data_IF_575394204368
#
_entry.id   IF_575394204368
#
_cell.length_a   1.000
_cell.length_b   1.000
_cell.length_c   1.000
_cell.angle_alpha   90.00
_cell.angle_beta   90.00
_cell.angle_gamma   90.00
#
_symmetry.space_group_name_H-M   'P 1'
#
loop_
_entity.id
_entity.type
_entity.pdbx_description
1 polymer ?
#
# COMPACT_ATOMS: atom_id res chain seq x y z
N UNK A 1 -8.34 5.35 31.05
CA UNK A 1 -8.64 3.65 31.67
C UNK A 1 -9.50 3.63 32.91
N UNK A 2 -9.50 4.55 33.83
CA UNK A 2 -10.89 4.43 34.79
C UNK A 2 -11.51 3.88 34.49
N UNK A 3 -12.51 3.22 35.08
CA UNK A 3 -14.12 2.58 34.43
C UNK A 3 -15.16 4.11 35.48
N UNK A 4 -16.55 3.54 35.14
CA UNK A 4 -17.30 4.20 35.84
C UNK A 4 -17.31 4.34 37.23
N UNK A 5 -16.55 2.92 38.10
CA UNK A 5 -16.20 3.35 39.54
C UNK A 5 -14.95 3.98 38.82
N UNK A 6 -14.58 4.94 40.55
CA UNK A 6 -14.03 5.88 40.45
C UNK A 6 -12.34 5.20 40.70
N UNK A 7 -12.04 3.97 41.23
CA UNK A 7 -11.31 3.77 42.30
C UNK A 7 -11.01 2.02 41.15
N UNK A 8 -11.74 1.76 40.28
CA UNK A 8 -11.46 0.41 39.02
C UNK A 8 -10.90 1.01 37.83
N UNK A 9 -9.66 0.41 37.51
CA UNK A 9 -9.07 1.00 36.46
C UNK A 9 -9.04 -0.37 35.44
N UNK A 10 -9.27 -0.73 34.58
CA UNK A 10 -9.67 -1.32 33.56
C UNK A 10 -8.45 -1.56 32.37
N UNK A 11 -7.54 -2.28 31.67
CA UNK A 11 -6.48 -2.43 30.64
C UNK A 11 -6.66 -3.98 29.86
N UNK A 12 -6.00 -4.10 28.98
CA UNK A 12 -5.73 -5.25 28.20
C UNK A 12 -7.07 -5.72 27.80
N UNK A 13 -6.96 -6.74 27.14
CA UNK A 13 -7.69 -7.52 26.09
C UNK A 13 -8.92 -7.32 26.14
N UNK A 14 -9.74 -6.79 27.81
CA UNK A 14 -11.05 -7.07 27.94
C UNK A 14 -11.49 -5.54 27.70
N UNK A 15 -10.46 -4.54 27.47
CA UNK A 15 -11.70 -3.33 27.07
C UNK A 15 -11.56 -2.33 25.73
N UNK A 16 -12.67 -1.76 25.51
CA UNK A 16 -12.72 -0.79 24.24
C UNK A 16 -11.31 0.18 23.97
N UNK A 17 -10.89 0.13 22.81
CA UNK A 17 -9.71 1.62 22.80
C UNK A 17 -10.28 2.41 21.33
N UNK A 18 -10.25 3.69 21.56
CA UNK A 18 -10.26 4.43 20.25
C UNK A 18 -9.31 4.06 19.56
N UNK A 19 -9.87 3.04 17.90
CA UNK A 19 -8.82 3.01 16.64
C UNK A 19 -8.59 4.49 16.27
N UNK A 20 -7.51 4.95 16.18
CA UNK A 20 -6.88 6.33 16.00
C UNK A 20 -7.14 6.45 14.68
N UNK A 21 -7.44 6.14 13.44
CA UNK A 21 -8.07 6.48 11.80
C UNK A 21 -9.15 6.13 12.15
N UNK A 22 -9.93 5.47 12.44
CA UNK A 22 -11.67 5.56 12.35
C UNK A 22 -12.05 6.12 13.26
N UNK A 23 -11.78 6.55 14.07
CA UNK A 23 -12.22 6.92 15.43
C UNK A 23 -13.38 6.40 16.08
N UNK A 24 -13.84 4.87 15.63
CA UNK A 24 -14.47 4.20 16.32
C UNK A 24 -14.10 3.74 17.36
N UNK A 25 -14.76 3.27 18.27
CA UNK A 25 -14.23 2.52 19.82
C UNK A 25 -14.51 0.88 19.37
N UNK A 26 -13.42 0.40 19.31
CA UNK A 26 -12.61 -1.44 18.84
C UNK A 26 -11.97 -1.83 20.24
N UNK A 27 -12.69 -3.31 20.19
CA UNK A 27 -11.54 -3.99 21.04
C UNK A 27 -10.64 -4.65 19.72
N UNK A 28 -9.03 -4.74 20.39
CA UNK A 28 -8.01 -5.02 20.06
C UNK A 28 -7.13 -5.97 20.91
N UNK A 29 -7.37 -7.08 20.80
CA UNK A 29 -6.43 -8.26 21.77
C UNK A 29 -4.99 -8.16 21.12
N UNK A 30 -4.07 -7.11 21.89
CA UNK A 30 -2.69 -7.19 21.05
C UNK A 30 -2.06 -7.10 22.56
N UNK A 31 -0.70 -7.60 22.40
CA UNK A 31 0.04 -7.38 24.02
C UNK A 31 0.52 -5.96 24.12
N UNK A 32 1.01 -5.48 22.43
CA UNK A 32 1.99 -4.10 22.49
C UNK A 32 0.63 -2.97 23.29
N UNK A 33 -0.76 -2.88 22.94
CA UNK A 33 -1.65 -2.12 23.55
C UNK A 33 -2.16 -2.76 24.71
N UNK A 34 -2.32 -3.70 25.38
CA UNK A 34 -2.29 -3.60 26.87
C UNK A 34 -1.38 -3.29 27.90
N UNK A 35 0.09 -3.52 27.27
CA UNK A 35 1.52 -3.44 28.14
C UNK A 35 1.14 -1.13 28.00
N UNK A 36 0.80 -0.91 26.77
CA UNK A 36 0.88 0.36 27.02
C UNK A 36 -0.56 1.16 27.90
N UNK A 37 -1.55 0.06 27.80
CA UNK A 37 -2.54 0.75 28.71
C UNK A 37 -2.39 0.45 30.14
N UNK A 38 -1.80 -0.83 30.58
CA UNK A 38 -1.30 -1.41 31.84
C UNK A 38 -0.74 0.05 32.23
N UNK A 39 0.54 0.38 31.78
CA UNK A 39 1.47 1.46 32.13
C UNK A 39 0.49 2.96 32.18
N UNK A 40 -0.23 3.13 31.67
CA UNK A 40 -1.29 3.72 31.90
C UNK A 40 -2.31 4.09 32.96
N UNK A 41 -2.77 2.64 33.12
CA UNK A 41 -3.69 2.25 34.18
C UNK A 41 -2.92 2.49 35.77
N UNK A 42 -2.03 1.80 35.76
CA UNK A 42 -1.23 1.92 37.25
C UNK A 42 -0.83 2.96 37.61
N UNK A 43 -0.12 4.16 36.47
CA UNK A 43 0.27 5.43 36.77
C UNK A 43 -0.79 6.45 37.19
N UNK A 44 -1.71 5.95 37.10
CA UNK A 44 -3.17 6.86 36.76
C UNK A 44 -4.19 6.29 38.41
N UNK A 45 -3.72 4.90 38.92
CA UNK A 45 -3.72 4.48 39.91
C UNK A 45 -3.55 4.63 41.47
N UNK A 46 -1.76 5.14 41.34
CA UNK A 46 -0.83 6.03 41.72
C UNK A 46 -1.10 7.80 42.29
N UNK A 47 -2.24 8.07 40.83
CA UNK A 47 -2.20 9.68 41.13
C UNK A 47 -1.84 10.59 40.28
N UNK A 48 -0.91 9.78 38.98
CA UNK A 48 -1.08 10.37 37.69
C UNK A 48 -2.45 10.98 36.94
N UNK A 49 -1.54 11.26 35.92
CA UNK A 49 -2.56 11.75 34.56
C UNK A 49 -2.29 11.24 33.51
N UNK A 50 -1.69 9.89 33.22
CA UNK A 50 -1.21 9.84 31.74
C UNK A 50 -2.55 9.84 30.78
N UNK A 51 -2.17 9.78 29.43
CA UNK A 51 -3.33 9.27 28.59
C UNK A 51 -2.91 8.04 27.87
N UNK A 52 -3.81 7.37 27.75
CA UNK A 52 -4.16 6.45 26.09
C UNK A 52 -4.55 7.03 25.22
N UNK A 53 -3.55 7.13 24.47
CA UNK A 53 -4.60 8.12 23.07
C UNK A 53 -5.26 7.24 21.84
N UNK A 54 -4.97 5.94 21.94
CA UNK A 54 -5.56 4.87 20.68
C UNK A 54 -4.64 3.95 20.95
N UNK A 55 -5.39 3.04 19.44
CA UNK A 55 -4.61 2.09 18.73
C UNK A 55 -4.76 2.12 17.15
N UNK A 56 -4.03 1.71 16.85
CA UNK A 56 -4.27 1.71 15.19
C UNK A 56 -4.10 0.07 14.80
N UNK A 57 -4.32 -0.70 15.30
CA UNK A 57 -4.38 -2.21 15.08
C UNK A 57 -3.27 -2.61 14.08
N UNK A 58 -1.79 -1.94 14.68
CA UNK A 58 -0.88 -2.40 14.06
C UNK A 58 -0.16 -4.07 14.58
N UNK A 59 -0.72 -5.02 13.39
CA UNK A 59 -0.36 -6.29 13.84
C UNK A 59 0.90 -7.22 12.54
N UNK A 60 1.57 -7.94 12.94
CA UNK A 60 2.22 -8.58 12.22
C UNK A 60 2.24 -10.46 12.47
N UNK A 61 2.53 -11.30 11.14
CA UNK A 61 2.46 -13.00 11.53
C UNK A 61 3.16 -13.39 10.42
N UNK A 62 3.76 -14.51 10.99
CA UNK A 62 4.83 -15.02 10.16
C UNK A 62 3.95 -16.80 9.62
N UNK A 63 3.85 -16.73 8.44
CA UNK A 63 3.20 -17.80 7.68
C UNK A 63 4.38 -18.55 6.73
N UNK A 64 4.87 -19.65 7.09
CA UNK A 64 6.02 -20.18 6.38
C UNK A 64 7.08 -19.10 6.89
N UNK A 65 7.42 -19.15 5.54
CA UNK A 65 8.75 -18.11 5.02
C UNK A 65 8.26 -16.56 4.82
N UNK A 66 7.00 -16.42 4.85
CA UNK A 66 6.28 -15.47 4.18
C UNK A 66 5.86 -14.58 5.82
N UNK A 67 5.92 -12.93 5.11
CA UNK A 67 5.52 -12.43 7.14
C UNK A 67 4.56 -11.05 6.16
N UNK A 68 3.62 -10.97 6.62
CA UNK A 68 2.26 -10.26 7.14
C UNK A 68 2.18 -9.43 7.89
N UNK A 69 2.14 -8.22 7.28
CA UNK A 69 2.11 -7.26 8.54
C UNK A 69 0.78 -6.25 8.10
N UNK A 70 0.20 -5.38 9.04
CA UNK A 70 -0.77 -4.34 8.85
C UNK A 70 -0.70 -3.35 9.85
N UNK A 71 -1.29 -2.32 9.38
CA UNK A 71 -1.63 -1.25 10.26
C UNK A 71 -2.86 -0.02 9.75
N UNK A 72 -3.90 0.30 10.65
CA UNK A 72 -4.49 1.33 10.16
C UNK A 72 -5.64 0.84 9.45
N UNK A 73 -6.10 1.95 8.30
CA UNK A 73 -7.34 0.71 8.05
C UNK A 73 -7.40 -0.14 7.23
N UNK A 74 -7.95 -1.39 6.77
CA UNK A 74 -7.99 -1.89 5.49
C UNK A 74 -8.97 -1.22 4.13
N UNK A 75 -9.03 -2.04 3.44
CA UNK A 75 -9.79 -1.15 1.85
C UNK A 75 -11.04 -1.07 2.33
N UNK A 76 -11.47 -2.52 2.86
CA UNK A 76 -13.15 -2.67 3.41
C UNK A 76 -13.31 -1.71 4.30
N UNK A 77 -12.37 -1.92 5.75
CA UNK A 77 -12.99 -1.09 6.62
C UNK A 77 -12.87 0.50 6.25
N UNK A 78 -12.19 1.19 4.97
CA UNK A 78 -12.16 2.30 4.67
C UNK A 78 -13.91 2.55 3.85
N UNK A 79 -13.63 1.67 2.87
CA UNK A 79 -15.28 1.52 1.80
C UNK A 79 -16.40 1.64 3.47
N UNK A 80 -16.33 0.74 4.01
CA UNK A 80 -17.58 0.81 5.28
C UNK A 80 -17.46 2.13 6.21
N UNK A 81 -16.43 2.95 6.18
CA UNK A 81 -16.26 3.90 7.01
C UNK A 81 -17.17 5.36 5.63
N UNK A 82 -17.40 5.16 4.46
CA UNK A 82 -17.63 5.84 3.64
C UNK A 82 -16.65 6.65 3.02
N UNK A 83 -15.08 6.37 3.65
CA UNK A 83 -14.08 7.37 2.90
C UNK A 83 -13.97 7.20 1.28
N UNK A 84 -13.28 8.57 0.93
CA UNK A 84 -12.87 8.92 -0.07
C UNK A 84 -11.82 8.25 -0.29
N UNK A 85 -11.46 7.13 -0.89
CA UNK A 85 -10.06 6.68 -0.61
C UNK A 85 -9.56 6.11 -2.03
N UNK A 86 -8.30 5.76 -2.14
CA UNK A 86 -7.91 4.94 -3.25
C UNK A 86 -7.01 4.23 -2.60
N UNK A 87 -6.62 2.96 -4.06
CA UNK A 87 -5.18 1.80 -3.27
C UNK A 87 -4.21 2.20 -4.10
N UNK A 88 -3.00 1.66 -3.92
CA UNK A 88 -2.08 1.27 -4.64
C UNK A 88 -1.45 0.03 -4.55
N UNK A 89 -0.64 -0.45 -4.94
CA UNK A 89 0.33 -1.35 -4.66
C UNK A 89 1.90 -0.76 -4.99
N UNK A 90 2.78 -1.38 -4.48
CA UNK A 90 4.08 -0.67 -4.61
C UNK A 90 4.76 -2.24 -4.06
N UNK A 91 5.00 -3.20 -5.44
CA UNK A 91 6.25 -3.93 -5.02
C UNK A 91 7.74 -4.01 -4.99
N UNK A 92 8.60 -4.25 -4.24
CA UNK A 92 9.67 -3.93 -4.15
C UNK A 92 10.82 -4.74 -3.68
N UNK A 93 12.03 -5.22 -3.97
CA UNK A 93 13.20 -5.34 -3.32
C UNK A 93 13.31 -4.65 -1.59
N UNK A 94 13.57 -5.87 -0.58
CA UNK A 94 13.67 -5.22 0.60
C UNK A 94 15.06 -4.57 1.08
N UNK A 95 15.59 -4.78 0.26
CA UNK A 95 17.31 -4.32 -0.37
C UNK A 95 17.63 -4.06 -1.77
N UNK A 96 18.79 -3.48 -1.57
CA UNK A 96 19.27 -2.98 -3.29
C UNK A 96 19.49 -4.03 -4.01
N UNK A 97 19.30 -4.88 -5.28
CA UNK A 97 19.03 -5.85 -5.82
C UNK A 97 20.01 -6.33 -6.70
N UNK A 98 21.06 -5.42 -6.44
CA UNK A 98 22.66 -6.09 -6.77
C UNK A 98 23.58 -6.86 -5.36
N UNK A 99 22.79 -6.84 -4.37
CA UNK A 99 23.18 -7.11 -3.38
C UNK A 99 22.70 -8.53 -3.11
N UNK A 100 23.81 -9.73 -2.29
CA UNK A 100 23.34 -10.85 -3.03
C UNK A 100 22.03 -10.96 -1.43
N UNK A 101 20.64 -11.84 -1.52
CA UNK A 101 19.49 -12.03 -1.56
C UNK A 101 18.59 -11.32 -0.90
N UNK A 102 18.22 -10.15 -2.39
CA UNK A 102 17.46 -9.25 -2.42
C UNK A 102 16.11 -10.47 -2.55
N UNK A 103 15.05 -10.20 -1.58
CA UNK A 103 13.57 -10.81 -1.92
C UNK A 103 12.56 -9.95 -2.12
N UNK A 104 11.78 -10.07 -2.38
CA UNK A 104 10.65 -9.10 -2.82
C UNK A 104 9.81 -8.84 -1.59
N UNK A 105 8.60 -7.96 -1.63
CA UNK A 105 7.68 -7.90 -0.95
C UNK A 105 6.67 -6.71 -1.51
N UNK A 106 5.38 -6.84 -1.04
CA UNK A 106 4.65 -5.95 -1.71
C UNK A 106 3.92 -5.11 -0.77
N UNK A 107 3.79 -3.79 -1.22
CA UNK A 107 3.07 -2.63 0.18
C UNK A 107 2.00 -2.42 -0.78
N UNK A 108 0.88 -2.18 -0.21
CA UNK A 108 -0.64 -2.26 -0.34
C UNK A 108 -0.88 -0.69 0.62
N UNK A 109 -1.17 0.87 0.12
CA UNK A 109 -1.49 1.91 0.88
C UNK A 109 -2.57 1.51 0.82
N UNK A 110 -3.56 2.54 1.49
CA UNK A 110 -4.76 3.00 1.70
C UNK A 110 -4.93 4.26 2.02
N UNK A 111 -4.85 5.59 0.66
CA UNK A 111 -4.92 6.70 1.29
C UNK A 111 -6.40 7.76 0.87
N UNK A 112 -6.67 8.74 1.57
CA UNK A 112 -7.58 9.53 1.28
C UNK A 112 -7.28 10.54 0.19
N UNK A 113 -8.50 10.68 -0.84
CA UNK A 113 -8.30 11.23 -2.36
C UNK A 113 -7.69 12.66 -2.65
N UNK A 114 -7.86 13.02 -1.51
CA UNK A 114 -7.97 14.96 -1.14
C UNK A 114 -6.44 15.12 -0.50
N UNK A 115 -6.60 14.47 0.24
CA UNK A 115 -5.23 15.17 1.32
C UNK A 115 -4.52 14.36 1.14
N UNK A 116 -4.35 13.40 0.72
CA UNK A 116 -3.00 12.26 0.81
C UNK A 116 -3.00 11.44 2.20
N UNK A 117 -3.55 11.92 2.96
CA UNK A 117 -3.43 11.08 4.38
C UNK A 117 -3.84 9.49 4.19
N UNK A 118 -2.94 9.17 4.97
CA UNK A 118 -2.40 7.24 4.83
C UNK A 118 -3.25 6.74 5.95
N UNK A 119 -4.28 6.28 5.34
CA UNK A 119 -5.46 5.90 6.33
C UNK A 119 -4.80 3.90 6.78
N UNK A 120 -4.62 3.75 5.69
CA UNK A 120 -3.68 2.03 6.32
C UNK A 120 -2.78 1.77 5.40
N UNK A 121 -2.11 0.55 5.85
CA UNK A 121 -1.12 0.16 5.00
C UNK A 121 -1.60 -1.26 5.13
N UNK A 122 -0.80 -2.17 4.37
CA UNK A 122 -0.86 -3.97 4.15
C UNK A 122 0.54 -3.90 3.36
N UNK A 123 1.31 -4.85 4.03
CA UNK A 123 2.60 -5.61 3.70
C UNK A 123 2.83 -6.80 3.74
N UNK A 124 2.63 -7.65 2.65
CA UNK A 124 3.28 -8.98 2.11
C UNK A 124 4.70 -9.31 1.76
N UNK A 125 5.78 -9.96 2.34
CA UNK A 125 6.88 -10.31 2.12
C UNK A 125 7.78 -11.42 2.60
N UNK A 126 9.37 -11.59 1.84
CA UNK A 126 9.96 -12.49 2.87
C UNK A 126 10.68 -12.09 3.88
N UNK A 127 11.15 -10.48 3.61
CA UNK A 127 12.07 -9.82 4.44
C UNK A 127 11.96 -8.47 4.52
N UNK A 128 12.26 -7.99 6.03
CA UNK A 128 12.26 -6.42 5.98
C UNK A 128 11.03 -5.49 5.92
N UNK A 129 9.79 -6.70 6.23
CA UNK A 129 8.34 -6.49 6.32
C UNK A 129 7.89 -5.28 7.54
N UNK A 130 8.41 -6.36 8.41
CA UNK A 130 8.43 -5.67 9.81
C UNK A 130 9.11 -3.74 10.18
N UNK A 131 10.05 -3.31 9.29
CA UNK A 131 11.12 -2.40 9.20
C UNK A 131 9.70 -1.39 8.67
N UNK A 132 9.21 -2.06 7.47
CA UNK A 132 8.39 -0.87 6.39
C UNK A 132 7.03 -0.71 7.23
N UNK A 133 6.29 -1.68 7.99
CA UNK A 133 5.16 -1.47 8.71
C UNK A 133 5.48 -0.59 9.55
N UNK A 134 6.55 -0.82 10.52
CA UNK A 134 6.60 0.19 11.75
C UNK A 134 7.23 1.75 11.42
N UNK A 135 7.63 1.66 10.27
CA UNK A 135 7.89 3.18 9.54
C UNK A 135 6.46 3.87 9.00
N UNK A 136 5.44 2.96 8.49
CA UNK A 136 3.99 3.40 8.35
C UNK A 136 3.27 3.48 9.47
N UNK A 137 3.55 2.84 10.51
CA UNK A 137 2.96 2.95 11.81
C UNK A 137 2.96 4.31 12.31
N UNK A 138 4.40 4.30 12.17
CA UNK A 138 4.81 5.88 12.85
C UNK A 138 4.52 6.79 12.51
N UNK A 139 4.33 6.72 10.95
CA UNK A 139 3.87 7.78 9.74
C UNK A 139 2.31 7.95 9.93
N UNK A 140 1.45 7.20 9.76
CA UNK A 140 -0.10 7.30 10.33
C UNK A 140 -0.01 7.84 11.84
N UNK A 141 0.44 7.53 13.01
CA UNK A 141 0.56 7.69 14.03
C UNK A 141 0.83 9.14 14.10
N UNK A 142 1.43 9.87 13.13
CA UNK A 142 2.16 11.54 13.34
C UNK A 142 0.96 12.20 12.30
N UNK A 143 -0.11 11.41 11.65
CA UNK A 143 -0.87 11.84 10.87
C UNK A 143 -0.27 12.42 9.31
N UNK A 144 1.07 11.75 9.00
CA UNK A 144 1.60 12.19 7.85
C UNK A 144 0.95 11.81 6.88
N UNK A 145 1.04 12.76 5.47
CA UNK A 145 0.63 12.01 4.01
C UNK A 145 1.62 11.08 3.07
N UNK A 146 0.98 11.17 2.24
CA UNK A 146 2.07 10.43 1.19
C UNK A 146 3.07 11.28 0.51
N UNK A 147 2.95 12.84 0.80
CA UNK A 147 4.04 13.60 0.72
C UNK A 147 5.43 13.51 1.42
N UNK A 148 5.28 13.47 2.46
CA UNK A 148 5.89 12.95 3.75
C UNK A 148 6.69 11.50 3.14
N UNK A 149 5.36 10.51 3.16
CA UNK A 149 6.61 9.77 3.22
C UNK A 149 7.77 8.99 1.95
N UNK A 150 7.77 10.14 0.34
CA UNK A 150 8.32 10.09 -0.57
C UNK A 150 9.75 11.27 0.04
N UNK A 151 9.75 12.07 0.96
CA UNK A 151 10.66 12.53 1.35
C UNK A 151 11.04 12.42 2.93
N UNK A 152 10.94 10.99 2.94
CA UNK A 152 11.76 10.10 4.52
C UNK A 152 12.95 9.93 4.23
N UNK A 153 14.33 10.80 4.82
CA UNK A 153 15.29 10.27 4.74
C UNK A 153 15.56 8.92 5.68
N UNK A 154 15.32 7.90 4.91
CA UNK A 154 15.49 6.66 5.85
C UNK A 154 17.02 5.86 5.70
N UNK A 155 17.74 5.38 7.12
CA UNK A 155 18.67 4.55 6.54
C UNK A 155 18.88 3.42 5.20
N UNK A 156 20.57 3.58 4.91
CA UNK A 156 20.54 2.98 3.45
C UNK A 156 22.01 2.81 3.53
N UNK A 157 22.37 1.29 3.39
CA UNK A 157 23.54 1.04 2.80
C UNK A 157 23.08 -0.64 2.14
N UNK A 158 23.69 -1.16 1.20
CA UNK A 158 23.58 -2.39 0.03
C UNK A 158 22.71 -3.06 0.84
N UNK A 159 23.16 -3.82 2.10
CA UNK A 159 22.45 -4.55 2.98
C UNK A 159 21.37 -4.51 3.36
N UNK A 160 20.79 -3.07 3.83
CA UNK A 160 19.43 -2.91 4.33
C UNK A 160 18.55 -2.54 4.02
N UNK A 161 18.84 -1.51 2.96
CA UNK A 161 17.52 -0.91 1.88
C UNK A 161 17.97 -0.39 1.15
N UNK A 162 17.23 0.15 -0.02
CA UNK A 162 17.96 0.88 -1.28
C UNK A 162 17.45 2.26 -1.40
N UNK A 163 18.25 2.99 -1.91
CA UNK A 163 18.42 4.77 -2.13
C UNK A 163 16.94 5.20 -2.43
N UNK A 164 15.75 4.11 -2.75
CA UNK A 164 14.63 5.01 -2.72
C UNK A 164 13.88 2.99 -2.19
N UNK A 165 13.85 3.19 -0.47
CA UNK A 165 12.77 2.48 0.49
C UNK A 165 11.73 2.15 -0.54
N UNK A 166 11.43 0.47 -0.20
CA UNK A 166 9.82 0.73 -0.46
C UNK A 166 8.59 1.73 0.12
N UNK A 167 9.09 2.25 1.22
CA UNK A 167 7.81 3.26 1.93
C UNK A 167 8.12 4.64 1.06
N UNK A 168 9.36 4.48 0.73
CA UNK A 168 9.62 6.26 -0.28
C UNK A 168 8.91 5.79 -1.61
N UNK A 169 9.33 4.43 -2.20
CA UNK A 169 8.15 4.26 -3.55
C UNK A 169 7.27 4.08 -3.42
N UNK A 170 6.37 3.56 -1.99
CA UNK A 170 4.73 3.91 -2.52
C UNK A 170 4.22 5.24 -2.14
N UNK A 171 5.01 6.31 -1.05
CA UNK A 171 4.54 6.86 -1.28
C UNK A 171 4.92 8.07 -2.73
N UNK A 172 5.50 8.04 -3.30
CA UNK A 172 5.73 8.33 -4.79
C UNK A 172 5.10 7.60 -5.91
N UNK A 173 4.36 6.72 -5.73
CA UNK A 173 3.32 6.25 -6.64
C UNK A 173 2.27 7.00 -5.94
N UNK A 174 1.93 6.94 -4.92
CA UNK A 174 0.48 7.73 -4.41
C UNK A 174 0.79 9.27 -4.39
N UNK A 175 1.83 9.70 -4.34
CA UNK A 175 1.81 11.10 -4.27
C UNK A 175 1.52 11.46 -5.79
N UNK A 176 2.11 10.90 -6.49
CA UNK A 176 1.79 11.26 -8.48
C UNK A 176 0.10 11.19 -8.55
N UNK A 177 -0.37 9.90 -7.96
CA UNK A 177 -2.38 9.91 -7.80
C UNK A 177 -2.73 11.47 -7.57
N UNK A 178 -2.52 11.63 -6.10
CA UNK A 178 -3.01 12.90 -5.67
C UNK A 178 -2.45 14.49 -6.52
N UNK A 179 -1.04 14.19 -7.14
CA UNK A 179 -0.84 15.30 -7.77
C UNK A 179 -1.35 15.15 -9.51
N UNK A 180 -2.63 14.25 -9.79
CA UNK A 180 -3.46 13.99 -10.47
C UNK A 180 -2.20 13.74 -12.15
N UNK A 181 -0.72 13.30 -11.76
CA UNK A 181 0.15 12.95 -12.40
C UNK A 181 0.29 11.25 -12.56
N UNK A 182 -0.06 10.56 -12.06
CA UNK A 182 -0.27 8.90 -11.99
C UNK A 182 -2.20 9.08 -12.25
N UNK A 183 -2.58 7.96 -13.07
CA UNK A 183 -3.50 7.73 -13.04
C UNK A 183 -3.72 5.86 -12.96
N UNK A 184 -4.01 5.29 -11.91
CA UNK A 184 -3.71 4.15 -11.23
C UNK A 184 -5.83 3.34 -11.21
N UNK A 185 -5.32 2.22 -11.29
CA UNK A 185 -5.97 0.98 -11.22
C UNK A 185 -5.24 -0.01 -10.45
N UNK A 186 -6.42 -0.56 -9.89
CA UNK A 186 -6.14 -2.09 -9.14
C UNK A 186 -6.14 -3.25 -9.87
N UNK A 187 -6.06 -4.27 -9.32
CA UNK A 187 -6.60 -5.48 -10.07
C UNK A 187 -7.58 -5.84 -9.78
N UNK A 188 -8.52 -5.37 -9.04
CA UNK A 188 -9.91 -5.98 -8.90
C UNK A 188 -11.09 -4.67 -9.77
N UNK A 189 -10.71 -3.68 -9.96
CA UNK A 189 -11.15 -2.91 -11.30
C UNK A 189 -11.07 -2.69 -12.12
N UNK A 190 -9.59 -3.72 -12.69
CA UNK A 190 -9.27 -4.06 -14.20
C UNK A 190 -10.37 -5.22 -14.45
N UNK A 191 -10.60 -5.99 -13.43
CA UNK A 191 -11.43 -7.10 -13.60
C UNK A 191 -12.85 -6.77 -13.71
N UNK A 192 -13.47 -5.40 -13.16
CA UNK A 192 -14.67 -5.03 -12.94
C UNK A 192 -15.01 -4.06 -14.45
N UNK A 193 -13.71 -3.77 -14.83
CA UNK A 193 -13.95 -2.60 -15.74
C UNK A 193 -13.79 -3.98 -17.53
N UNK A 194 -13.16 -4.80 -17.08
CA UNK A 194 -12.97 -5.88 -18.62
C UNK A 194 -14.54 -6.05 -18.80
N UNK A 195 -15.15 -6.57 -17.50
CA UNK A 195 -16.55 -6.94 -17.76
C UNK A 195 -17.94 -6.20 -18.07
N UNK A 196 -17.89 -4.78 -18.30
CA UNK A 196 -18.33 -3.84 -18.06
C UNK A 196 -17.82 -2.86 -19.83
N UNK A 197 -16.66 -2.96 -20.07
CA UNK A 197 -16.38 -1.82 -20.80
C UNK A 197 -15.29 -2.71 -22.31
N UNK A 198 -15.32 -2.52 -23.16
CA UNK A 198 -14.52 -3.26 -24.57
C UNK A 198 -13.04 -2.20 -24.19
N UNK A 199 -12.35 -2.59 -23.18
CA UNK A 199 -10.74 -1.81 -22.93
C UNK A 199 -9.61 -2.68 -23.60
N UNK A 200 -8.77 -1.82 -23.75
CA UNK A 200 -7.30 -2.50 -24.35
C UNK A 200 -6.44 -2.36 -23.04
N UNK A 201 -5.87 -3.77 -22.67
CA UNK A 201 -4.81 -4.34 -21.73
C UNK A 201 -3.70 -4.50 -22.20
N UNK A 202 -2.84 -3.34 -22.19
CA UNK A 202 -1.30 -2.85 -23.00
C UNK A 202 -0.03 -3.96 -21.78
N UNK A 203 0.39 -5.24 -22.27
CA UNK A 203 1.40 -5.92 -21.55
C UNK A 203 2.96 -4.79 -22.24
N UNK A 204 3.65 -4.11 -21.72
CA UNK A 204 4.61 -3.37 -22.11
C UNK A 204 6.15 -4.02 -21.45
N UNK A 205 6.57 -5.27 -21.07
CA UNK A 205 7.05 -5.94 -20.79
C UNK A 205 7.16 -6.85 -22.30
N UNK A 206 8.77 -7.34 -21.68
CA UNK A 206 9.69 -8.69 -22.64
C UNK A 206 8.64 -9.52 -23.42
N UNK A 207 9.03 -10.36 -24.74
CA UNK A 207 8.08 -11.09 -25.11
C UNK A 207 8.65 -12.29 -24.03
N UNK A 208 9.68 -12.29 -23.42
CA UNK A 208 10.17 -13.71 -23.16
C UNK A 208 9.18 -13.52 -21.18
N UNK A 209 8.74 -12.11 -20.91
CA UNK A 209 8.25 -12.19 -19.83
C UNK A 209 6.65 -12.39 -20.46
N UNK A 210 6.02 -11.92 -20.77
CA UNK A 210 5.24 -12.37 -21.52
C UNK A 210 4.19 -14.12 -22.10
N UNK A 211 5.20 -14.20 -22.57
CA UNK A 211 5.15 -16.06 -22.63
C UNK A 211 5.32 -16.67 -21.61
N UNK A 212 5.88 -16.57 -20.31
CA UNK A 212 5.55 -16.86 -18.91
C UNK A 212 4.76 -16.58 -18.41
N UNK A 213 3.43 -15.72 -19.21
CA UNK A 213 2.25 -15.45 -18.44
C UNK A 213 2.43 -14.05 -18.36
N UNK A 214 0.71 -13.93 -18.73
CA UNK A 214 0.26 -12.47 -19.42
C UNK A 214 -1.45 -12.82 -18.20
N UNK A 215 -1.79 -11.01 -18.63
CA UNK A 215 -2.86 -10.88 -18.23
C UNK A 215 -4.18 -11.20 -19.17
N UNK A 216 -5.40 -12.13 -18.97
CA UNK A 216 -5.58 -12.27 -20.47
C UNK A 216 -6.31 -11.32 -20.88
N UNK A 217 -5.96 -11.50 -22.63
CA UNK A 217 -6.38 -10.84 -23.65
C UNK A 217 -5.66 -9.30 -23.61
N UNK A 218 -4.27 -9.81 -23.41
CA UNK A 218 -3.64 -8.12 -23.45
C UNK A 218 -2.68 -8.29 -24.37
N UNK A 219 -2.51 -6.86 -24.96
CA UNK A 219 -1.57 -6.66 -26.51
C UNK A 219 -0.37 -6.74 -25.55
N UNK A 220 0.64 -7.08 -26.56
CA UNK A 220 1.65 -7.29 -25.93
C UNK A 220 2.65 -6.03 -27.03
N UNK A 221 2.63 -4.73 -26.38
CA UNK A 221 3.81 -3.52 -27.10
C UNK A 221 4.95 -3.21 -25.96
N UNK A 222 6.41 -4.11 -25.81
CA UNK A 222 7.66 -4.02 -25.22
C UNK A 222 7.60 -2.21 -25.40
N UNK A 223 8.10 -1.40 -24.01
CA UNK A 223 7.53 -0.35 -23.49
C UNK A 223 9.11 0.43 -24.80
N UNK A 224 9.90 0.22 -24.94
CA UNK A 224 10.87 0.36 -26.12
C UNK A 224 10.47 0.68 -27.69
N UNK A 225 9.68 0.00 -27.73
CA UNK A 225 9.03 -0.61 -29.09
C UNK A 225 7.44 0.37 -29.26
N UNK A 226 6.95 0.77 -27.77
CA UNK A 226 5.73 1.61 -27.75
C UNK A 226 5.71 3.19 -28.60
N UNK A 227 6.79 3.59 -28.55
CA UNK A 227 6.93 4.84 -29.51
C UNK A 227 6.53 5.02 -31.26
N UNK A 228 7.17 3.92 -31.53
CA UNK A 228 6.98 3.34 -32.36
C UNK A 228 5.53 2.56 -33.24
N UNK A 229 4.98 1.84 -31.95
CA UNK A 229 3.57 0.83 -32.38
C UNK A 229 2.36 1.21 -31.48
N UNK A 230 2.61 2.66 -31.00
CA UNK A 230 1.39 3.19 -30.50
C UNK A 230 0.06 3.31 -31.37
N UNK A 231 0.35 3.12 -32.54
CA UNK A 231 -1.00 3.69 -33.54
C UNK A 231 -1.42 2.07 -33.57
N UNK A 232 -1.25 0.84 -32.95
CA UNK A 232 -1.71 0.23 -33.33
C UNK A 232 -2.83 -0.75 -32.20
N UNK A 233 -2.80 0.91 -31.35
CA UNK A 233 -3.95 0.70 -29.99
C UNK A 233 -4.96 1.43 -30.85
N UNK A 234 -6.20 1.34 -30.04
CA UNK A 234 -7.21 1.98 -30.63
C UNK A 234 -7.54 3.38 -29.65
N UNK A 235 -7.42 4.63 -30.24
CA UNK A 235 -7.89 5.68 -29.43
C UNK A 235 -8.49 6.05 -28.84
N UNK A 236 -9.92 5.41 -28.81
CA UNK A 236 -10.90 5.61 -28.43
C UNK A 236 -11.26 4.70 -27.19
N UNK A 237 -10.58 3.83 -27.55
CA UNK A 237 -10.62 2.75 -26.18
C UNK A 237 -9.92 3.09 -24.78
N UNK A 238 -10.12 2.79 -23.58
CA UNK A 238 -9.33 2.85 -22.62
C UNK A 238 -8.38 2.25 -22.38
N UNK A 239 -6.86 2.50 -22.07
CA UNK A 239 -5.55 1.83 -22.41
C UNK A 239 -5.13 1.20 -20.43
N UNK A 240 -5.30 0.13 -20.02
CA UNK A 240 -4.64 -0.46 -18.55
C UNK A 240 -3.25 -1.35 -19.63
N UNK A 241 -2.43 -0.48 -19.02
CA UNK A 241 -0.96 -0.41 -19.31
C UNK A 241 -0.69 -1.01 -17.90
N UNK A 242 0.37 -2.23 -17.98
CA UNK A 242 0.98 -2.91 -16.80
C UNK A 242 2.55 -3.23 -17.37
N UNK A 243 3.09 -4.05 -16.46
CA UNK A 243 4.71 -4.46 -16.91
C UNK A 243 4.43 -4.92 -15.43
N UNK A 244 6.37 -5.62 -15.15
CA UNK A 244 6.28 -6.54 -14.00
C UNK A 244 6.00 -6.08 -12.75
N UNK A 245 6.16 -4.71 -12.59
CA UNK A 245 5.56 -4.14 -11.21
C UNK A 245 5.42 -2.49 -11.13
N UNK A 246 5.13 -1.92 -12.37
CA UNK A 246 4.47 -0.63 -12.58
C UNK A 246 5.38 0.38 -13.54
N UNK A 247 6.84 0.44 -12.94
CA UNK A 247 7.86 1.50 -13.12
C UNK A 247 7.51 1.43 -14.73
N UNK A 248 7.93 0.22 -15.68
CA UNK A 248 8.10 0.97 -17.06
C UNK A 248 6.33 0.99 -17.59
N UNK A 249 5.45 0.33 -17.05
CA UNK A 249 4.48 0.95 -17.29
C UNK A 249 4.13 2.78 -17.17
N UNK A 250 4.37 3.00 -15.64
CA UNK A 250 4.25 4.23 -15.94
C UNK A 250 4.90 5.19 -17.09
N UNK A 251 6.46 4.80 -17.14
CA UNK A 251 6.95 5.65 -18.52
C UNK A 251 5.97 5.40 -19.60
N UNK A 252 5.31 4.40 -20.29
CA UNK A 252 4.67 4.27 -21.09
C UNK A 252 3.13 4.97 -20.94
N UNK A 253 2.67 4.84 -19.81
CA UNK A 253 1.37 5.37 -19.03
C UNK A 253 1.95 7.07 -19.70
N UNK A 254 2.84 7.57 -19.22
CA UNK A 254 3.32 9.28 -19.07
C UNK A 254 2.89 9.37 -20.89
N UNK A 255 3.77 8.81 -21.81
CA UNK A 255 3.84 8.65 -23.34
C UNK A 255 2.63 8.61 -23.59
N UNK A 256 1.79 7.51 -23.75
CA UNK A 256 0.08 7.05 -24.17
C UNK A 256 -1.07 8.50 -23.65
N UNK A 257 -0.60 9.65 -22.27
CA UNK A 257 -1.58 10.52 -22.20
C UNK A 257 -0.87 11.25 -22.64
N UNK A 258 0.39 11.84 -23.09
CA UNK A 258 1.02 12.91 -23.78
C UNK A 258 0.44 12.60 -25.20
N UNK A 259 0.11 11.52 -26.11
CA UNK A 259 -0.56 11.29 -27.00
C UNK A 259 -2.33 11.63 -27.07
N UNK A 260 -2.73 11.69 -25.73
CA UNK A 260 -4.06 11.67 -25.77
C UNK A 260 -4.97 11.00 -25.89
N UNK A 261 -4.48 9.50 -25.25
CA UNK A 261 -5.06 8.22 -24.75
C UNK A 261 -5.54 8.53 -23.69
N UNK A 262 -6.68 7.88 -23.39
CA UNK A 262 -7.39 7.54 -21.47
C UNK A 262 -6.39 6.52 -21.39
N UNK A 263 -5.67 6.59 -20.73
CA UNK A 263 -4.86 5.71 -19.72
C UNK A 263 -5.15 5.23 -18.63
N UNK A 264 -4.36 4.27 -18.16
CA UNK A 264 -4.28 3.64 -16.72
C UNK A 264 -3.04 2.99 -16.57
N UNK A 265 -2.40 3.12 -15.14
CA UNK A 265 -1.44 2.15 -14.50
C UNK A 265 -1.90 0.81 -14.15
N UNK A 266 -1.80 -0.06 -14.30
CA UNK A 266 -2.03 -1.38 -13.03
C UNK A 266 -1.46 -1.47 -12.25
N UNK A 267 -2.02 -0.72 -11.16
CA UNK A 267 -0.83 -0.60 -9.91
C UNK A 267 -0.33 -1.96 -9.48
N UNK A 268 0.85 -1.75 -9.36
CA UNK A 268 1.53 -3.51 -8.73
C UNK A 268 2.01 -4.12 -9.81
N UNK A 269 1.63 -3.84 -11.11
CA UNK A 269 1.84 -4.65 -12.40
C UNK A 269 1.60 -5.95 -12.22
N UNK A 270 2.10 -7.37 -13.43
CA UNK A 270 2.05 -8.19 -13.42
C UNK A 270 2.34 -9.04 -11.72
N UNK A 271 3.15 -8.50 -11.14
CA UNK A 271 2.96 -9.31 -9.32
C UNK A 271 1.93 -8.74 -8.95
N UNK A 272 1.44 -7.66 -8.59
CA UNK A 272 0.09 -7.54 -8.11
C UNK A 272 -0.95 -8.04 -8.89
N UNK A 273 -1.36 -8.27 -9.59
CA UNK A 273 -2.21 -8.73 -10.54
C UNK A 273 -1.94 -10.52 -10.04
N UNK A 274 -0.78 -11.17 -10.14
CA UNK A 274 -1.24 -12.95 -9.99
C UNK A 274 -1.66 -12.83 -8.49
N UNK A 275 -0.85 -12.09 -7.72
CA UNK A 275 -1.07 -12.21 -6.08
C UNK A 275 -2.19 -11.84 -5.88
N UNK A 276 -3.01 -10.68 -6.20
CA UNK A 276 -4.47 -10.72 -5.87
C UNK A 276 -5.59 -11.42 -6.41
N UNK A 277 -4.83 -12.41 -7.66
CA UNK A 277 -5.81 -13.98 -8.07
C UNK A 277 -5.83 -15.16 -6.60
N UNK A 278 -5.28 -14.75 -5.88
CA UNK A 278 -5.27 -15.81 -4.71
C UNK A 278 -5.86 -15.37 -3.52
N UNK A 279 -6.44 -14.26 -3.82
CA UNK A 279 -7.13 -13.37 -2.84
C UNK A 279 -8.60 -14.06 -2.61
#
# INVERSE_FOLDING_TARGET
MQTSYPDIYAAGDIVESLHLVSKKMIRIPLAGSANKQGRVAGANAAGGKLLFKGVQGTSIIKACDITLARTGLTEGQAKELGRKYFVCYSPSLHHAGYYPGAKWMICKLVVEEFTGLILGAEIVGWEGVDKRIDVLSTAIYANLTVFDLENLDLAYAPPFGSARDPVIMAGMIASNVIRQEGRIITPRQLDELRTGEDITILDCRTQEEYDRGHVEGAILIPVDELRKRYLELDPHKKVVIYCRVGYRANVGFRFLIQKGFDAYNLTGGYLGYTMSIIG
#
